data_IF_498716881644
#
_entry.id   IF_498716881644
#
_cell.length_a   1.000
_cell.length_b   1.000
_cell.length_c   1.000
_cell.angle_alpha   90.00
_cell.angle_beta   90.00
_cell.angle_gamma   90.00
#
_symmetry.space_group_name_H-M   'P 1'
#
loop_
_entity.id
_entity.type
_entity.pdbx_description
1 polymer ?
#
# COMPACT_ATOMS: atom_id res chain seq x y z
N UNK A 1 -15.98 -14.06 -41.07
CA UNK A 1 -15.51 -13.22 -40.52
C UNK A 1 -14.05 -14.81 -40.00
N UNK A 2 -12.84 -14.44 -39.97
CA UNK A 2 -11.99 -15.54 -39.27
C UNK A 2 -11.23 -15.13 -37.91
N UNK A 3 -10.75 -16.59 -37.60
CA UNK A 3 -9.76 -15.85 -36.56
C UNK A 3 -8.41 -15.63 -36.66
N UNK A 4 -7.62 -14.20 -36.14
CA UNK A 4 -6.69 -13.58 -36.65
C UNK A 4 -5.65 -14.01 -36.35
N UNK A 5 -5.68 -15.86 -35.32
CA UNK A 5 -4.56 -17.16 -35.09
C UNK A 5 -4.46 -17.91 -35.79
N UNK A 6 -5.91 -18.51 -36.25
CA UNK A 6 -5.95 -19.98 -36.79
C UNK A 6 -6.84 -19.62 -37.64
N UNK A 7 -7.65 -19.08 -38.43
CA UNK A 7 -8.28 -18.63 -39.53
C UNK A 7 -9.82 -19.40 -39.26
N UNK A 8 -9.90 -19.88 -38.19
CA UNK A 8 -11.17 -20.71 -37.67
C UNK A 8 -12.09 -19.91 -37.93
N UNK A 9 -13.47 -20.22 -38.65
CA UNK A 9 -14.90 -19.03 -39.07
C UNK A 9 -15.15 -18.64 -37.48
N UNK A 10 -15.15 -17.29 -37.45
CA UNK A 10 -16.16 -16.73 -35.84
C UNK A 10 -17.78 -16.42 -36.88
N UNK A 11 -18.24 -16.20 -35.57
CA UNK A 11 -19.69 -15.74 -35.80
C UNK A 11 -19.64 -14.27 -35.78
N UNK A 12 -20.63 -13.41 -36.54
CA UNK A 12 -20.44 -12.09 -36.92
C UNK A 12 -20.50 -11.33 -36.15
N UNK A 13 -21.12 -11.27 -34.68
CA UNK A 13 -20.99 -10.57 -33.61
C UNK A 13 -19.72 -10.64 -33.10
N UNK A 14 -18.72 -11.39 -33.31
CA UNK A 14 -17.33 -11.68 -32.69
C UNK A 14 -16.28 -10.33 -32.53
N UNK A 15 -16.42 -9.29 -31.56
CA UNK A 15 -15.54 -8.29 -31.69
C UNK A 15 -14.12 -8.25 -31.15
N UNK A 16 -13.30 -9.83 -30.90
CA UNK A 16 -12.36 -9.95 -30.37
C UNK A 16 -11.70 -9.81 -31.49
N UNK A 17 -12.18 -10.39 -32.65
CA UNK A 17 -11.05 -11.38 -33.81
C UNK A 17 -10.80 -12.42 -33.55
N UNK A 18 -10.88 -13.14 -32.32
CA UNK A 18 -9.97 -13.76 -32.10
C UNK A 18 -11.30 -15.64 -31.40
N UNK A 19 -10.69 -16.47 -31.87
CA UNK A 19 -11.94 -17.68 -31.53
C UNK A 19 -11.62 -17.68 -29.94
N UNK A 20 -12.46 -18.65 -29.10
CA UNK A 20 -12.28 -18.96 -27.35
C UNK A 20 -11.40 -19.49 -27.24
N UNK A 21 -10.26 -20.38 -28.49
CA UNK A 21 -9.20 -20.60 -27.56
C UNK A 21 -7.92 -19.38 -28.10
N UNK A 22 -7.78 -18.58 -28.83
CA UNK A 22 -7.04 -17.82 -28.65
C UNK A 22 -7.16 -16.56 -28.33
N UNK A 23 -8.46 -16.12 -28.02
CA UNK A 23 -8.69 -14.58 -26.90
C UNK A 23 -8.44 -14.68 -25.67
N UNK A 24 -8.02 -15.64 -24.95
CA UNK A 24 -7.17 -15.42 -23.73
C UNK A 24 -5.62 -15.10 -23.92
N UNK A 25 -4.90 -16.09 -25.25
CA UNK A 25 -3.20 -15.58 -25.27
C UNK A 25 -3.30 -13.94 -25.90
N UNK A 26 -4.25 -13.55 -26.65
CA UNK A 26 -4.39 -12.05 -26.90
C UNK A 26 -4.82 -11.05 -26.25
N UNK A 27 -6.18 -11.44 -24.85
CA UNK A 27 -6.01 -10.39 -23.90
C UNK A 27 -4.70 -10.82 -22.72
N UNK A 28 -4.14 -11.19 -22.52
CA UNK A 28 -2.93 -11.45 -21.81
C UNK A 28 -1.88 -10.92 -22.26
N UNK A 29 -1.38 -10.16 -23.56
CA UNK A 29 -0.46 -10.01 -24.05
C UNK A 29 -1.17 -8.32 -24.38
N UNK A 30 -2.08 -8.13 -24.50
CA UNK A 30 -2.68 -6.45 -24.24
C UNK A 30 -2.26 -5.91 -23.29
N UNK A 31 -1.58 -5.00 -23.77
CA UNK A 31 -1.30 -3.76 -22.77
C UNK A 31 -2.35 -2.94 -22.26
N UNK A 32 -3.55 -2.70 -23.60
CA UNK A 32 -4.80 -1.90 -23.18
C UNK A 32 -5.70 -2.56 -22.67
N UNK A 33 -5.84 -3.67 -22.92
CA UNK A 33 -7.09 -4.80 -22.16
C UNK A 33 -6.38 -4.88 -20.37
N UNK A 34 -5.17 -4.99 -20.49
CA UNK A 34 -4.82 -5.44 -18.74
C UNK A 34 -5.12 -3.58 -18.22
N UNK A 35 -4.31 -2.74 -18.89
CA UNK A 35 -4.38 -1.26 -18.67
C UNK A 35 -6.50 -1.20 -17.95
N UNK A 36 -7.07 -1.60 -18.87
CA UNK A 36 -8.51 -1.48 -18.65
C UNK A 36 -9.04 -1.91 -17.52
N UNK A 37 -8.57 -3.65 -17.06
CA UNK A 37 -9.23 -4.15 -16.22
C UNK A 37 -8.47 -3.75 -14.68
N UNK A 38 -7.29 -2.84 -14.75
CA UNK A 38 -6.19 -2.54 -13.58
C UNK A 38 -7.71 -0.76 -13.25
N UNK A 39 -7.72 -0.12 -14.55
CA UNK A 39 -8.40 0.81 -13.55
C UNK A 39 -10.13 0.30 -13.51
N UNK A 40 -10.43 -0.73 -13.62
CA UNK A 40 -12.03 -0.51 -13.10
C UNK A 40 -11.38 -1.69 -12.08
N UNK A 41 -10.70 -2.16 -11.58
CA UNK A 41 -10.05 -2.35 -10.35
C UNK A 41 -9.93 -1.58 -9.03
N UNK A 42 -9.15 -0.63 -9.72
CA UNK A 42 -8.72 0.74 -8.83
C UNK A 42 -10.61 1.55 -8.47
N UNK A 43 -11.03 1.65 -9.92
CA UNK A 43 -12.28 2.23 -9.43
C UNK A 43 -12.86 1.38 -8.43
N UNK A 44 -13.15 0.13 -8.54
CA UNK A 44 -14.07 -0.76 -7.92
C UNK A 44 -13.35 -0.37 -6.34
N UNK A 45 -11.93 -1.09 -6.21
CA UNK A 45 -11.57 -0.60 -4.85
C UNK A 45 -11.64 0.90 -3.76
N UNK A 46 -11.65 1.73 -4.96
CA UNK A 46 -12.04 3.16 -4.35
C UNK A 46 -13.47 3.24 -3.91
N UNK A 47 -14.32 3.01 -4.81
CA UNK A 47 -15.80 3.11 -4.32
C UNK A 47 -16.65 2.14 -3.93
N UNK A 48 -16.00 1.31 -3.94
CA UNK A 48 -16.96 0.15 -2.72
C UNK A 48 -16.33 -0.25 -1.57
N UNK A 49 -16.84 0.04 -0.53
CA UNK A 49 -16.65 -0.34 0.68
C UNK A 49 -17.03 -1.83 0.94
N UNK A 50 -17.76 -2.18 0.53
CA UNK A 50 -17.88 -3.69 0.92
C UNK A 50 -16.67 -4.72 0.00
N UNK A 51 -16.93 -4.75 -1.35
CA UNK A 51 -15.64 -4.86 -1.98
C UNK A 51 -14.20 -5.05 -1.11
N UNK A 52 -13.59 -3.55 -0.75
CA UNK A 52 -12.72 -3.53 0.09
C UNK A 52 -12.56 -4.12 0.84
N UNK A 53 -13.68 -4.37 2.11
CA UNK A 53 -13.78 -5.25 3.40
C UNK A 53 -13.71 -6.66 3.09
N UNK A 54 -14.04 -7.15 2.11
CA UNK A 54 -14.14 -8.53 1.32
C UNK A 54 -12.63 -8.62 0.89
N UNK A 55 -11.85 -8.15 0.33
CA UNK A 55 -10.65 -7.99 -0.39
C UNK A 55 -9.87 -7.81 1.25
N UNK A 56 -10.02 -7.17 2.23
CA UNK A 56 -9.27 -7.11 2.91
C UNK A 56 -9.53 -8.43 4.38
N UNK A 57 -10.38 -8.92 4.43
CA UNK A 57 -10.79 -10.19 5.13
C UNK A 57 -10.55 -11.23 4.18
N UNK A 58 -10.40 -11.68 2.95
CA UNK A 58 -9.25 -12.73 2.38
C UNK A 58 -8.26 -12.64 2.70
N UNK A 59 -7.65 -11.26 2.87
CA UNK A 59 -6.32 -11.13 3.08
C UNK A 59 -5.79 -11.64 4.32
N UNK A 60 -6.81 -11.31 5.75
CA UNK A 60 -6.71 -11.40 6.83
C UNK A 60 -6.95 -12.86 6.57
N UNK A 61 -7.59 -13.77 6.18
CA UNK A 61 -7.99 -14.82 6.65
C UNK A 61 -6.50 -15.65 5.90
N UNK A 62 -6.11 -14.93 4.59
CA UNK A 62 -4.57 -16.13 4.09
C UNK A 62 -3.97 -16.01 5.50
N UNK A 63 -3.00 -14.26 5.89
CA UNK A 63 -2.45 -14.51 6.46
C UNK A 63 -2.59 -15.47 7.54
N UNK A 64 -3.46 -15.47 8.18
CA UNK A 64 -3.63 -16.42 9.41
C UNK A 64 -3.27 -17.61 9.53
N UNK A 65 -3.39 -17.94 8.02
CA UNK A 65 -2.90 -19.28 7.87
C UNK A 65 -1.59 -19.41 7.44
N UNK A 66 -0.90 -20.22 8.04
CA UNK A 66 0.74 -20.61 8.04
C UNK A 66 0.91 -20.48 6.50
N UNK A 67 0.30 -21.86 6.61
CA UNK A 67 0.29 -22.68 5.16
C UNK A 67 0.36 -22.16 3.58
N UNK A 68 -0.84 -20.71 3.55
CA UNK A 68 -1.47 -20.06 3.03
C UNK A 68 -0.35 -19.16 2.56
N UNK A 69 0.25 -18.33 3.52
CA UNK A 69 1.36 -17.36 3.79
C UNK A 69 2.04 -17.99 3.64
N UNK A 70 2.85 -18.90 3.74
CA UNK A 70 4.14 -19.62 3.14
C UNK A 70 4.13 -19.61 1.24
N UNK A 71 3.06 -20.44 1.34
CA UNK A 71 2.36 -20.25 -0.19
C UNK A 71 2.63 -19.23 -1.01
N UNK A 72 2.18 -17.86 0.02
CA UNK A 72 1.89 -16.61 -0.68
C UNK A 72 3.63 -15.87 -0.81
N UNK A 73 4.53 -16.40 0.37
CA UNK A 73 6.17 -15.93 0.26
C UNK A 73 6.66 -16.69 -1.00
N UNK A 74 6.40 -18.09 -1.41
CA UNK A 74 6.98 -18.59 -2.41
C UNK A 74 6.69 -18.10 -3.60
N UNK A 75 4.93 -17.71 -4.13
CA UNK A 75 5.02 -17.04 -5.37
C UNK A 75 5.25 -15.43 -5.31
N UNK A 76 5.58 -15.02 -3.87
CA UNK A 76 6.64 -13.23 -4.35
C UNK A 76 7.66 -13.83 -4.25
N UNK A 77 8.13 -14.58 -4.57
CA UNK A 77 9.87 -14.63 -4.78
C UNK A 77 9.70 -15.48 -6.04
N UNK A 78 8.83 -16.50 -6.40
CA UNK A 78 9.32 -16.82 -7.70
C UNK A 78 8.26 -15.66 -8.83
N UNK A 79 7.76 -14.93 -8.46
CA UNK A 79 7.56 -13.93 -9.32
C UNK A 79 8.32 -12.65 -9.78
N UNK A 80 9.05 -12.84 -8.46
CA UNK A 80 10.10 -11.35 -8.94
C UNK A 80 8.99 -10.14 -8.35
N UNK A 81 8.35 -10.61 -7.47
CA UNK A 81 7.66 -9.24 -7.20
C UNK A 81 8.26 -7.92 -6.07
N UNK A 82 9.12 -8.49 -5.59
CA UNK A 82 10.10 -7.56 -4.43
C UNK A 82 11.32 -6.29 -6.17
N UNK A 83 11.43 -7.00 -7.00
CA UNK A 83 12.24 -6.27 -8.22
C UNK A 83 11.24 -5.81 -8.98
N UNK A 84 9.83 -5.81 -9.02
CA UNK A 84 9.02 -4.85 -9.48
C UNK A 84 8.52 -3.83 -8.83
N UNK A 85 8.77 -4.19 -7.44
CA UNK A 85 8.56 -3.24 -6.49
C UNK A 85 9.51 -2.18 -6.32
N UNK A 86 10.66 -2.48 -6.51
CA UNK A 86 11.61 -1.43 -6.07
C UNK A 86 11.69 -0.68 -6.89
N UNK A 87 11.55 -1.18 -8.77
CA UNK A 87 11.62 -0.71 -10.01
C UNK A 87 10.38 0.48 -10.35
N UNK A 88 8.94 0.66 -9.21
CA UNK A 88 8.26 0.97 -9.18
C UNK A 88 8.10 2.02 -8.43
N UNK A 89 9.27 1.78 -7.35
CA UNK A 89 9.13 3.14 -6.12
C UNK A 89 9.49 4.41 -6.70
N UNK A 90 8.63 5.46 -6.98
CA UNK A 90 9.36 6.52 -6.97
C UNK A 90 9.85 7.47 -5.61
N UNK A 91 10.50 8.38 -5.12
CA UNK A 91 10.79 9.16 -4.85
C UNK A 91 9.78 9.62 -3.92
N UNK A 92 8.65 10.39 -4.57
CA UNK A 92 7.29 10.58 -3.89
C UNK A 92 6.36 9.48 -3.06
N UNK A 93 6.23 8.22 -3.66
CA UNK A 93 6.16 7.50 -3.26
C UNK A 93 6.68 6.72 -1.80
N UNK A 94 8.04 6.78 -1.72
CA UNK A 94 8.54 6.35 -0.47
C UNK A 94 8.85 7.91 0.48
N UNK A 95 8.68 8.78 0.24
CA UNK A 95 8.84 10.19 1.24
C UNK A 95 6.92 9.93 1.67
N UNK A 96 5.88 9.86 0.99
CA UNK A 96 5.23 9.51 1.58
C UNK A 96 4.76 8.03 2.65
N UNK A 97 5.26 7.12 2.15
CA UNK A 97 5.59 5.93 3.11
C UNK A 97 6.48 6.14 4.26
N UNK A 98 7.21 6.68 3.98
CA UNK A 98 8.10 7.68 5.17
C UNK A 98 6.99 8.29 6.25
N UNK A 99 6.64 9.62 5.81
CA UNK A 99 5.63 10.03 6.75
C UNK A 99 4.29 9.61 6.98
N UNK A 100 3.63 8.38 6.68
CA UNK A 100 2.80 7.47 6.88
C UNK A 100 3.25 6.24 8.10
N UNK A 101 4.70 5.74 7.85
CA UNK A 101 5.12 5.09 8.80
C UNK A 101 5.80 6.25 10.08
N UNK A 102 5.90 7.17 10.05
CA UNK A 102 6.08 8.47 11.35
C UNK A 102 5.07 8.35 12.04
N UNK A 103 3.60 9.01 11.16
CA UNK A 103 2.77 8.96 12.23
C UNK A 103 2.05 8.07 12.62
N UNK A 104 2.31 6.77 12.42
CA UNK A 104 1.71 5.76 12.86
C UNK A 104 2.83 4.97 14.13
N UNK A 105 3.76 4.91 14.09
CA UNK A 105 4.85 4.95 14.93
C UNK A 105 5.11 6.04 15.95
N UNK A 106 4.74 7.13 15.88
CA UNK A 106 4.74 8.59 16.44
C UNK A 106 3.91 9.04 16.62
N UNK A 107 2.62 8.49 16.77
CA UNK A 107 1.37 8.74 16.96
C UNK A 107 0.87 9.12 18.44
N UNK A 108 1.85 8.58 19.35
CA UNK A 108 1.97 9.80 21.12
C UNK A 108 2.84 10.76 20.98
N UNK A 109 3.87 11.06 19.86
CA UNK A 109 4.37 12.01 20.07
C UNK A 109 4.03 13.37 19.36
N UNK A 110 3.59 14.65 20.21
CA UNK A 110 3.26 15.57 19.71
C UNK A 110 4.26 16.00 18.33
N UNK A 111 3.72 16.50 17.12
CA UNK A 111 4.35 16.73 15.88
C UNK A 111 5.25 17.69 16.08
N UNK A 112 5.16 18.81 16.72
CA UNK A 112 6.54 20.29 17.07
C UNK A 112 7.52 19.07 17.88
N UNK A 113 7.23 18.30 18.29
CA UNK A 113 8.38 17.71 19.65
C UNK A 113 9.24 16.39 18.31
N UNK A 114 8.54 15.97 17.27
CA UNK A 114 8.74 14.97 16.59
C UNK A 114 10.51 15.04 15.89
N UNK A 115 11.08 15.88 15.57
CA UNK A 115 12.61 16.54 15.56
C UNK A 115 13.49 16.76 16.62
N UNK A 116 13.40 16.55 17.82
CA UNK A 116 13.38 16.30 19.04
C UNK A 116 13.70 14.87 19.30
N UNK A 117 12.89 14.19 18.94
CA UNK A 117 13.02 12.98 19.51
C UNK A 117 13.69 11.96 18.71
N UNK A 118 13.79 12.46 17.63
CA UNK A 118 14.82 11.80 16.50
C UNK A 118 16.31 12.87 16.93
N UNK A 119 16.50 13.95 17.17
CA UNK A 119 17.81 13.63 17.70
C UNK A 119 18.13 13.24 19.19
N UNK A 120 17.43 13.18 19.74
CA UNK A 120 17.38 11.75 21.06
C UNK A 120 18.05 10.52 20.99
N UNK A 121 17.13 9.90 19.90
CA UNK A 121 17.46 8.68 19.81
C UNK A 121 18.00 8.77 19.03
N UNK A 122 18.21 9.43 17.06
CA UNK A 122 19.61 9.38 16.00
C UNK A 122 20.93 10.06 16.73
N UNK A 123 20.63 10.59 17.20
CA UNK A 123 22.31 11.76 17.38
C UNK A 123 22.60 10.88 19.09
N UNK A 124 21.96 10.96 20.14
CA UNK A 124 22.23 10.97 21.73
C UNK A 124 22.15 9.62 21.56
N UNK A 125 21.57 8.61 20.81
CA UNK A 125 21.53 7.34 21.06
C UNK A 125 20.92 7.11 22.20
N UNK A 126 20.18 7.60 22.80
CA UNK A 126 18.63 6.96 23.85
C UNK A 126 18.05 6.27 23.58
N UNK A 127 17.67 5.58 24.43
CA UNK A 127 16.29 4.39 24.50
C UNK A 127 15.39 4.94 23.95
N UNK A 128 14.54 4.34 23.25
CA UNK A 128 13.14 5.00 22.59
C UNK A 128 12.29 5.65 24.12
N UNK A 129 12.10 4.43 25.30
CA UNK A 129 11.53 4.82 26.41
C UNK A 129 11.83 5.95 27.05
N UNK A 130 13.27 5.69 27.38
CA UNK A 130 13.60 7.51 27.84
C UNK A 130 13.53 8.27 26.56
N UNK A 131 13.31 8.61 25.65
CA UNK A 131 13.58 9.62 24.70
C UNK A 131 11.83 9.90 25.02
N UNK A 132 10.64 9.17 25.09
CA UNK A 132 9.55 9.09 25.24
C UNK A 132 9.53 9.54 26.56
N UNK A 133 10.09 9.25 27.42
CA UNK A 133 9.87 10.13 28.63
C UNK A 133 9.75 11.60 28.69
N UNK A 134 11.43 11.77 28.16
CA UNK A 134 12.12 13.13 28.02
C UNK A 134 10.76 14.19 27.27
N UNK A 135 10.25 13.61 26.16
CA UNK A 135 9.44 14.41 24.90
C UNK A 135 8.13 14.44 25.95
N UNK A 136 7.16 13.65 26.55
CA UNK A 136 5.92 13.83 27.21
C UNK A 136 5.84 14.46 28.27
N UNK A 137 7.18 15.12 28.67
CA UNK A 137 7.75 15.87 29.61
C UNK A 137 7.74 17.09 29.32
N UNK A 138 8.59 17.38 28.46
CA UNK A 138 8.75 18.52 27.61
C UNK A 138 7.71 19.30 27.03
N UNK A 139 6.30 18.10 26.62
CA UNK A 139 5.67 18.70 25.74
C UNK A 139 4.32 19.42 27.11
N UNK A 140 4.09 18.29 28.14
CA UNK A 140 3.74 18.56 29.43
C UNK A 140 3.88 20.20 29.46
N UNK A 141 5.16 20.36 29.83
CA UNK A 141 5.58 21.68 30.40
C UNK A 141 5.01 23.10 29.29
N UNK A 142 5.26 22.49 27.77
CA UNK A 142 4.82 23.66 26.71
C UNK A 142 3.25 23.97 27.02
N UNK A 143 2.76 22.91 27.33
CA UNK A 143 0.80 22.90 27.51
C UNK A 143 0.73 23.73 28.63
N UNK A 144 1.35 23.70 29.79
CA UNK A 144 1.29 24.16 31.28
C UNK A 144 1.62 25.81 30.71
N UNK A 145 2.47 25.91 30.45
CA UNK A 145 3.23 27.64 29.83
C UNK A 145 2.04 27.97 29.09
N UNK A 146 1.86 27.16 28.18
CA UNK A 146 0.59 27.59 27.25
C UNK A 146 -0.99 28.09 28.06
N UNK A 147 -1.05 27.25 28.95
CA UNK A 147 -2.47 27.46 29.24
C UNK A 147 -2.36 28.78 30.46
N UNK A 148 -1.48 29.12 31.16
CA UNK A 148 -0.84 30.45 31.54
C UNK A 148 -0.87 31.42 30.77
N UNK A 149 -0.29 31.28 29.82
CA UNK A 149 -0.41 32.44 28.85
C UNK A 149 -1.57 32.61 28.76
N UNK A 150 -3.03 32.01 28.31
CA UNK A 150 -4.06 32.19 27.67
C UNK A 150 -4.81 32.76 28.81
N UNK A 151 -4.25 32.81 30.39
CA UNK A 151 -5.02 33.44 31.58
C UNK A 151 -6.12 32.24 31.90
N UNK A 152 -6.01 30.80 31.54
CA UNK A 152 -6.49 29.97 32.14
C UNK A 152 -6.25 28.90 33.59
N UNK A 153 -6.21 30.28 34.33
CA UNK A 153 -6.28 29.28 35.63
C UNK A 153 -7.87 28.93 36.25
#
# INVERSE_FOLDING_TARGET
>A
MTCNACGASLWSGNKSGYCRKHVGAFLSSSAEHAAKISAGLRRKMATDPIYREQCSAIARKNCASPKLREAAREAAKRSGAWRKAIAATTPESYALAAKRSAETKLSWCPIELRDEYQFLTKRKKLKAAEAREIILAQHEKNMAEFRRKLGAE
#
